data_IF_070183138452
#
_entry.id   IF_070183138452
#
_cell.length_a   1.000
_cell.length_b   1.000
_cell.length_c   1.000
_cell.angle_alpha   90.00
_cell.angle_beta   90.00
_cell.angle_gamma   90.00
#
_symmetry.space_group_name_H-M   'P 1'
#
loop_
_entity.id
_entity.type
_entity.pdbx_description
1 polymer ?
#
# COMPACT_ATOMS: atom_id res chain seq x y z
N UNK A 1 13.53 18.77 3.06
CA UNK A 1 13.72 19.78 4.30
C UNK A 1 14.55 19.63 5.33
N UNK A 2 14.78 20.72 6.00
CA UNK A 2 15.86 19.95 6.83
C UNK A 2 15.28 18.65 8.33
N UNK A 3 15.88 17.75 8.70
CA UNK A 3 15.38 16.89 9.35
C UNK A 3 14.53 17.56 10.78
N UNK A 4 14.57 18.71 11.25
CA UNK A 4 14.80 19.22 12.70
C UNK A 4 13.83 20.29 11.95
N UNK A 5 12.85 20.35 10.90
CA UNK A 5 11.76 21.42 10.99
C UNK A 5 10.60 20.37 11.00
N UNK A 6 9.55 20.63 12.21
CA UNK A 6 7.88 20.57 12.54
C UNK A 6 6.92 20.22 11.00
N UNK A 7 6.97 19.46 10.43
CA UNK A 7 6.22 19.25 9.50
C UNK A 7 4.92 20.04 9.21
N UNK A 8 4.95 20.95 8.21
CA UNK A 8 3.74 22.17 8.39
C UNK A 8 2.53 21.22 7.55
N UNK A 9 1.05 21.35 8.16
CA UNK A 9 0.27 21.26 7.38
C UNK A 9 -0.45 22.03 6.29
N UNK A 10 0.27 21.40 5.31
CA UNK A 10 -0.07 22.13 3.96
C UNK A 10 -1.71 21.39 4.11
N UNK A 11 -3.03 22.66 3.83
CA UNK A 11 -4.32 22.29 3.78
C UNK A 11 -4.88 21.03 3.04
N UNK A 12 -6.03 20.43 3.67
CA UNK A 12 -6.42 19.18 3.00
C UNK A 12 -6.72 19.65 1.81
N UNK A 13 -6.14 18.80 0.60
CA UNK A 13 -6.21 18.54 -1.05
C UNK A 13 -7.33 18.98 -1.66
N UNK A 14 -8.61 18.01 -0.57
CA UNK A 14 -9.71 17.81 -1.21
C UNK A 14 -10.65 17.17 0.06
N UNK A 15 -11.55 16.64 -0.20
CA UNK A 15 -12.75 16.21 0.81
C UNK A 15 -13.06 15.06 0.34
N UNK A 16 -12.88 13.91 0.86
CA UNK A 16 -12.46 12.25 0.46
C UNK A 16 -14.42 11.59 0.70
N UNK A 17 -15.77 12.71 0.15
CA UNK A 17 -16.35 12.60 -0.08
C UNK A 17 -17.26 11.42 -0.47
N UNK A 18 -16.72 11.17 -1.75
CA UNK A 18 -17.51 9.37 -2.08
C UNK A 18 -16.29 8.40 -1.42
N UNK A 19 -15.72 8.50 -0.97
CA UNK A 19 -14.68 7.29 -0.08
C UNK A 19 -14.98 7.36 1.50
N UNK A 20 -15.26 5.67 1.87
CA UNK A 20 -15.67 5.72 2.86
C UNK A 20 -14.40 5.06 3.71
N UNK A 21 -13.47 4.26 3.68
CA UNK A 21 -12.69 3.99 3.76
C UNK A 21 -11.08 4.20 3.00
N UNK A 22 -10.52 5.58 2.90
CA UNK A 22 -9.33 5.60 2.07
C UNK A 22 -7.91 5.33 2.41
N UNK A 23 -7.37 4.52 1.68
CA UNK A 23 -5.96 3.48 2.50
C UNK A 23 -4.95 3.27 1.05
N UNK A 24 -4.75 2.98 0.71
CA UNK A 24 -3.10 3.43 0.07
C UNK A 24 -3.42 4.30 -1.12
N UNK A 25 -2.02 4.91 -1.08
CA UNK A 25 -2.04 5.89 -2.48
C UNK A 25 -0.92 5.82 -3.13
N UNK A 26 -0.95 6.42 -3.89
CA UNK A 26 0.38 6.33 -5.85
C UNK A 26 -0.41 7.28 -6.67
N UNK A 27 1.52 7.85 -7.14
CA UNK A 27 0.86 8.62 -8.16
C UNK A 27 1.21 7.97 -9.74
N UNK A 28 0.85 8.49 -10.74
CA UNK A 28 1.22 8.72 -11.65
C UNK A 28 2.50 8.54 -12.08
N UNK A 29 3.61 8.19 -13.13
CA UNK A 29 4.87 9.44 -13.18
C UNK A 29 5.34 10.43 -13.89
N UNK A 30 3.49 11.26 -13.95
CA UNK A 30 3.78 12.47 -13.88
C UNK A 30 3.34 13.60 -13.37
N UNK A 31 3.13 13.19 -11.73
CA UNK A 31 2.19 13.79 -11.30
C UNK A 31 0.56 14.26 -11.02
N UNK A 32 0.36 14.12 -12.46
CA UNK A 32 -0.73 14.51 -12.57
C UNK A 32 -2.32 13.93 -11.83
N UNK A 33 -1.78 12.80 -11.82
CA UNK A 33 -2.75 11.48 -11.69
C UNK A 33 -2.40 11.11 -10.10
N UNK A 34 -3.35 10.65 -9.66
CA UNK A 34 -3.52 9.84 -8.29
C UNK A 34 -4.15 8.58 -7.98
N UNK A 35 -3.73 7.84 -7.56
CA UNK A 35 -5.30 6.28 -7.62
C UNK A 35 -4.61 6.08 -6.23
N UNK A 36 -5.95 5.94 -5.81
CA UNK A 36 -6.06 5.73 -4.11
C UNK A 36 -6.81 4.56 -4.24
N UNK A 37 -6.78 4.11 -3.03
CA UNK A 37 -7.90 2.78 -2.35
C UNK A 37 -9.03 2.87 -1.66
N UNK A 38 -10.07 2.63 -1.82
CA UNK A 38 -11.43 3.16 -0.86
C UNK A 38 -11.53 1.25 -0.80
N UNK A 39 -11.35 1.37 0.25
CA UNK A 39 -11.16 -0.37 1.15
C UNK A 39 -11.90 -0.84 2.31
N UNK A 40 -13.68 -0.19 1.52
CA UNK A 40 -14.68 -0.53 3.42
C UNK A 40 -14.90 -2.05 3.38
N UNK A 41 -14.37 -2.47 4.80
CA UNK A 41 -15.41 -3.52 5.07
C UNK A 41 -17.05 -3.67 4.45
N UNK A 42 -17.62 -4.02 3.93
CA UNK A 42 -18.08 -4.01 3.57
C UNK A 42 -19.60 -4.66 4.29
N UNK A 43 -20.01 -3.52 5.13
CA UNK A 43 -21.41 -4.42 5.64
C UNK A 43 -22.31 -3.17 5.60
N UNK A 44 -23.36 -3.88 5.39
CA UNK A 44 -24.68 -2.64 4.88
C UNK A 44 -24.70 -1.68 4.73
N UNK A 45 -24.63 -1.02 3.57
CA UNK A 45 -24.72 0.47 2.81
C UNK A 45 -23.45 1.10 2.92
N UNK A 46 -22.52 0.36 3.03
CA UNK A 46 -21.16 1.05 2.77
C UNK A 46 -21.10 1.19 0.93
N UNK A 47 -20.44 2.25 0.27
CA UNK A 47 -20.10 2.01 -0.96
C UNK A 47 -19.43 0.90 -1.21
N UNK A 48 -19.43 0.19 -2.68
CA UNK A 48 -18.27 -0.27 -2.93
C UNK A 48 -16.98 -0.40 -3.06
N UNK A 49 -15.99 -1.34 -2.54
CA UNK A 49 -14.26 -1.23 -2.36
C UNK A 49 -14.26 -1.21 -4.24
N UNK A 50 -13.35 -0.17 -3.98
CA UNK A 50 -12.37 0.12 -5.52
C UNK A 50 -11.37 1.00 -5.47
N UNK A 51 -10.93 1.14 -6.33
CA UNK A 51 -9.52 2.08 -6.77
C UNK A 51 -10.45 3.45 -7.36
N UNK A 52 -10.02 4.50 -7.11
CA UNK A 52 -10.57 5.62 -7.06
C UNK A 52 -9.31 6.36 -8.52
N UNK A 53 -9.20 7.10 -9.42
CA UNK A 53 -8.10 8.02 -9.93
C UNK A 53 -8.57 9.37 -9.54
N UNK A 54 -7.70 10.25 -9.18
CA UNK A 54 -7.47 11.57 -8.72
C UNK A 54 -7.11 12.32 -9.82
N UNK A 55 -7.36 13.54 -10.73
CA UNK A 55 -7.00 14.39 -11.26
C UNK A 55 -6.85 15.34 -11.18
N UNK A 56 -5.24 15.87 -10.64
CA UNK A 56 -4.59 17.01 -10.69
C UNK A 56 -5.15 18.01 -11.09
N UNK A 57 -5.17 19.30 -10.90
CA UNK A 57 -5.30 20.87 -12.05
C UNK A 57 -4.52 20.97 -12.10
N UNK A 58 -4.63 21.43 -13.39
CA UNK A 58 -2.87 21.40 -14.54
C UNK A 58 -2.36 23.09 -14.05
N UNK A 59 -3.10 23.69 -13.26
CA UNK A 59 -2.32 24.53 -13.05
C UNK A 59 -2.13 24.73 -11.29
N UNK A 60 -2.66 24.14 -10.39
CA UNK A 60 -2.76 23.85 -8.83
C UNK A 60 -2.72 22.48 -8.43
N UNK A 61 -1.13 21.92 -8.45
CA UNK A 61 -0.75 20.97 -7.79
C UNK A 61 -1.43 20.17 -6.78
N UNK A 62 -1.73 20.97 -5.98
CA UNK A 62 -2.45 21.04 -4.95
C UNK A 62 -3.65 20.87 -4.80
N UNK A 63 -4.92 20.65 -6.05
CA UNK A 63 -5.83 20.82 -5.89
C UNK A 63 -6.47 19.69 -7.17
N UNK A 64 -7.21 18.77 -6.57
CA UNK A 64 -7.72 18.05 -7.64
C UNK A 64 -9.11 18.40 -8.12
N UNK A 65 -8.89 17.97 -9.79
CA UNK A 65 -9.87 18.80 -10.52
C UNK A 65 -11.23 18.02 -10.67
N UNK A 66 -10.87 16.57 -10.68
CA UNK A 66 -11.47 15.34 -11.22
C UNK A 66 -11.16 13.85 -10.17
N UNK A 67 -12.74 13.29 -9.49
CA UNK A 67 -12.61 12.68 -9.28
C UNK A 67 -13.42 11.26 -9.99
N UNK A 68 -12.73 9.80 -10.52
CA UNK A 68 -13.90 9.32 -10.76
C UNK A 68 -13.22 7.52 -10.08
N UNK A 69 -14.21 6.86 -10.45
CA UNK A 69 -13.62 5.48 -10.11
C UNK A 69 -12.81 4.62 -11.14
N UNK A 70 -11.69 4.15 -10.80
CA UNK A 70 -11.25 3.80 -11.90
C UNK A 70 -11.14 2.20 -12.21
N UNK A 71 -11.36 1.74 -10.83
CA UNK A 71 -11.71 0.09 -11.17
C UNK A 71 -12.43 -0.22 -10.05
N UNK A 72 -13.86 -0.82 -10.22
CA UNK A 72 -14.89 -1.73 -9.07
C UNK A 72 -14.20 -2.82 -8.34
N UNK A 73 -13.89 -2.93 -7.46
CA UNK A 73 -13.50 -3.92 -6.63
C UNK A 73 -14.58 -4.70 -5.70
N UNK A 74 -15.79 -4.66 -6.14
CA UNK A 74 -17.11 -5.14 -5.07
C UNK A 74 -16.63 -6.61 -4.49
N UNK A 75 -16.86 -6.73 -3.08
CA UNK A 75 -16.66 -8.27 -2.44
C UNK A 75 -15.58 -8.23 -2.31
N UNK A 76 -14.19 -7.30 -2.19
CA UNK A 76 -12.65 -7.55 -1.97
C UNK A 76 -12.06 -6.41 -0.71
N UNK A 77 -11.46 -6.49 -0.27
CA UNK A 77 -10.87 -5.76 0.59
C UNK A 77 -9.61 -5.02 0.06
N UNK A 78 -9.22 -4.06 -0.66
CA UNK A 78 -8.12 -3.66 -0.99
C UNK A 78 -7.16 -2.45 -0.08
N UNK A 79 -6.12 -2.63 -0.23
CA UNK A 79 -5.41 -1.72 0.85
C UNK A 79 -3.92 -0.95 0.54
N UNK A 80 -3.07 -2.03 0.21
CA UNK A 80 -1.98 -1.34 -0.90
C UNK A 80 -2.13 -1.30 -2.10
N UNK A 81 -1.22 0.09 -2.61
CA UNK A 81 -1.05 0.21 -3.59
C UNK A 81 -0.03 0.57 -4.11
N UNK A 82 0.76 0.29 -5.13
CA UNK A 82 1.89 0.80 -6.01
C UNK A 82 1.62 1.01 -7.37
N UNK A 83 2.54 1.84 -8.23
CA UNK A 83 2.55 2.01 -9.85
C UNK A 83 3.94 1.67 -9.59
N UNK A 84 4.31 1.18 -10.99
CA UNK A 84 5.53 0.63 -11.68
C UNK A 84 5.36 0.62 -13.45
N UNK A 85 5.77 1.94 -14.24
CA UNK A 85 5.46 2.03 -15.28
C UNK A 85 4.07 1.95 -15.62
N UNK A 86 3.47 1.10 -16.39
CA UNK A 86 1.83 1.32 -16.77
C UNK A 86 1.29 0.34 -16.26
N UNK A 87 1.89 -0.42 -14.96
CA UNK A 87 1.07 -1.96 -14.55
C UNK A 87 0.78 -0.92 -12.55
N UNK A 88 -0.24 -1.09 -12.70
CA UNK A 88 -0.39 -0.82 -11.13
C UNK A 88 -0.97 -2.13 -10.20
N UNK A 89 -0.27 -2.25 -9.02
CA UNK A 89 -0.48 -3.25 -8.08
C UNK A 89 -1.07 -2.63 -6.96
N UNK A 90 -2.05 -3.71 -6.52
CA UNK A 90 -2.66 -3.51 -5.17
C UNK A 90 -3.06 -4.92 -4.39
N UNK A 91 -2.74 -5.03 -3.25
CA UNK A 91 -3.20 -5.98 -2.74
C UNK A 91 -4.86 -5.97 -1.87
N UNK A 92 -5.58 -6.76 -2.08
CA UNK A 92 -6.49 -6.98 -1.86
C UNK A 92 -6.97 -8.81 -0.78
N UNK A 93 -8.28 -8.39 -0.02
CA UNK A 93 -8.02 -10.08 1.22
C UNK A 93 -9.19 -10.04 0.71
N UNK A 94 -10.29 -11.49 0.74
CA UNK A 94 -11.13 -11.75 1.18
C UNK A 94 -11.03 -12.10 2.46
N UNK A 95 -12.14 -11.91 3.49
CA UNK A 95 -12.10 -12.14 4.65
C UNK A 95 -12.85 -13.93 5.02
N UNK A 96 -12.47 -14.24 5.61
CA UNK A 96 -11.07 -14.09 6.61
C UNK A 96 -10.18 -14.30 6.38
N UNK A 97 -9.17 -14.76 5.21
CA UNK A 97 -7.95 -15.90 5.79
C UNK A 97 -7.36 -15.12 4.18
N UNK A 98 -7.48 -14.71 3.50
CA UNK A 98 -6.75 -15.00 1.71
C UNK A 98 -6.27 -13.30 1.51
N UNK A 99 -5.25 -13.12 1.72
CA UNK A 99 -4.67 -11.99 1.09
C UNK A 99 -4.30 -12.34 -0.36
N UNK A 100 -4.20 -11.22 -1.07
CA UNK A 100 -3.87 -11.37 -2.79
C UNK A 100 -2.71 -9.93 -3.34
N UNK A 101 -2.05 -10.34 -3.84
CA UNK A 101 -1.35 -9.48 -4.63
C UNK A 101 -1.71 -9.39 -6.27
N UNK A 102 -2.17 -8.27 -6.46
CA UNK A 102 -3.31 -7.80 -7.93
C UNK A 102 -2.06 -7.01 -9.04
N UNK A 103 -2.29 -6.86 -10.17
CA UNK A 103 -2.03 -6.37 -11.51
C UNK A 103 -2.75 -6.22 -11.96
N UNK A 104 -2.87 -4.87 -12.78
CA UNK A 104 -3.82 -4.18 -13.30
C UNK A 104 -3.16 -3.48 -14.44
N UNK A 105 -2.98 -3.58 -15.80
CA UNK A 105 -2.45 -2.24 -16.69
C UNK A 105 -3.47 -1.30 -16.62
N UNK A 106 -3.02 -0.27 -16.95
CA UNK A 106 -3.21 1.10 -17.67
C UNK A 106 -2.79 1.78 -18.59
N UNK A 107 -4.26 1.48 -19.24
CA UNK A 107 -4.55 1.28 -20.54
C UNK A 107 -4.10 2.59 -21.33
N UNK A 108 -3.52 2.71 -22.90
CA UNK A 108 -3.46 3.93 -23.48
C UNK A 108 -3.88 5.07 -23.00
N UNK A 109 -5.49 5.23 -23.08
CA UNK A 109 -6.00 6.10 -22.90
C UNK A 109 -6.71 6.26 -20.96
N UNK A 110 -5.62 5.95 -20.64
CA UNK A 110 -5.38 5.70 -18.77
C UNK A 110 -6.78 5.00 -17.75
N UNK A 111 -7.31 4.28 -18.85
CA UNK A 111 -8.74 3.67 -17.94
C UNK A 111 -8.14 2.02 -17.42
N UNK A 112 -8.77 1.26 -16.59
CA UNK A 112 -8.22 0.27 -16.10
C UNK A 112 -8.07 -1.50 -17.46
N UNK A 113 -7.01 -1.80 -17.07
CA UNK A 113 -7.28 -3.21 -18.09
C UNK A 113 -7.81 -4.29 -17.11
N UNK A 114 -7.63 -5.37 -17.59
CA UNK A 114 -8.49 -6.53 -16.52
C UNK A 114 -7.25 -6.75 -15.44
N UNK A 115 -8.01 -6.93 -14.65
CA UNK A 115 -6.81 -6.95 -13.17
C UNK A 115 -6.50 -8.38 -13.46
N UNK A 116 -5.52 -9.04 -12.83
CA UNK A 116 -4.87 -10.37 -12.61
C UNK A 116 -4.57 -10.41 -11.23
N UNK A 117 -4.81 -11.89 -10.60
CA UNK A 117 -4.10 -12.11 -9.44
C UNK A 117 -2.72 -12.46 -9.63
N UNK A 118 -1.75 -11.86 -9.12
CA UNK A 118 -0.16 -12.48 -9.03
C UNK A 118 0.14 -13.31 -8.23
N UNK A 119 -0.33 -13.38 -6.85
CA UNK A 119 0.13 -14.06 -5.74
C UNK A 119 -1.31 -14.14 -5.31
N UNK A 120 -1.37 -15.04 -4.56
CA UNK A 120 -2.52 -15.87 -3.62
C UNK A 120 -1.39 -15.98 -2.22
N UNK A 121 -2.00 -15.11 -1.50
CA UNK A 121 -1.15 -14.86 -0.04
C UNK A 121 -1.71 -15.95 1.18
N UNK A 122 -1.06 -16.22 2.09
CA UNK A 122 -1.70 -17.00 2.99
C UNK A 122 -2.22 -16.30 4.34
N UNK A 123 -2.22 -14.75 4.34
CA UNK A 123 -2.67 -14.07 5.09
C UNK A 123 -3.34 -12.94 5.19
N UNK A 124 -4.00 -12.10 5.39
CA UNK A 124 -4.28 -10.51 5.11
C UNK A 124 -3.28 -9.56 5.28
N UNK A 125 -2.95 -9.80 3.36
CA UNK A 125 -1.99 -8.56 3.13
C UNK A 125 -2.09 -7.01 3.21
N UNK A 126 -1.39 -6.03 3.92
CA UNK A 126 -2.25 -4.82 3.97
C UNK A 126 -1.20 -4.14 2.87
N UNK A 127 -0.70 -3.67 3.43
CA UNK A 127 1.03 -3.03 2.48
C UNK A 127 1.72 -4.03 1.52
N UNK A 128 2.45 -3.11 0.67
CA UNK A 128 3.63 -3.67 0.44
C UNK A 128 4.53 -2.70 -0.52
N UNK A 129 5.44 -3.35 -0.68
CA UNK A 129 6.48 -2.13 -1.61
C UNK A 129 7.38 -3.00 -2.74
N UNK A 130 7.16 -2.15 -3.90
CA UNK A 130 8.04 -2.57 -5.27
C UNK A 130 9.52 -2.59 -4.65
N UNK A 131 10.20 -3.76 -5.18
CA UNK A 131 11.80 -3.76 -4.75
C UNK A 131 12.60 -4.27 -6.24
N UNK A 132 13.79 -3.92 -6.74
CA UNK A 132 14.61 -4.47 -7.80
C UNK A 132 13.95 -5.53 -8.41
N UNK A 133 13.61 -6.41 -7.41
CA UNK A 133 13.89 -7.73 -7.99
C UNK A 133 12.80 -8.57 -8.00
N UNK A 134 11.46 -7.51 -7.33
CA UNK A 134 10.06 -8.40 -6.67
C UNK A 134 9.58 -7.75 -5.72
N UNK A 135 8.98 -7.96 -4.54
CA UNK A 135 7.88 -7.06 -3.74
C UNK A 135 8.37 -7.95 -2.26
N UNK A 136 8.71 -6.87 -1.40
CA UNK A 136 8.07 -7.00 0.02
C UNK A 136 6.12 -6.70 0.54
N UNK A 137 5.79 -7.95 1.15
CA UNK A 137 4.72 -7.82 1.23
C UNK A 137 4.25 -7.85 2.29
N UNK A 138 3.14 -7.00 3.47
CA UNK A 138 3.07 -6.87 4.79
C UNK A 138 2.03 -8.15 5.06
N UNK A 139 2.20 -8.56 6.15
CA UNK A 139 1.06 -9.91 6.78
C UNK A 139 0.46 -9.07 8.05
N UNK A 140 -0.54 -7.96 8.08
CA UNK A 140 -1.10 -7.68 9.29
C UNK A 140 -1.59 -8.37 10.71
N UNK A 141 -2.36 -9.19 10.77
CA UNK A 141 -2.28 -10.43 11.93
C UNK A 141 -0.95 -10.93 12.55
N UNK A 142 0.00 -11.66 11.11
CA UNK A 142 0.52 -12.68 11.61
C UNK A 142 2.08 -11.77 12.07
N UNK A 143 1.84 -10.87 11.88
CA UNK A 143 3.37 -9.80 11.96
C UNK A 143 4.49 -10.38 11.56
N UNK A 144 4.06 -10.70 10.22
CA UNK A 144 5.45 -11.45 8.92
C UNK A 144 5.49 -9.88 7.67
N UNK A 145 6.81 -10.01 7.22
CA UNK A 145 6.65 -9.98 5.59
C UNK A 145 7.55 -10.73 4.97
N UNK A 146 7.01 -10.81 3.96
CA UNK A 146 7.51 -11.96 3.09
C UNK A 146 8.03 -11.19 1.90
N UNK A 147 8.81 -11.98 0.98
CA UNK A 147 9.65 -11.47 -0.29
C UNK A 147 8.78 -12.35 -1.54
N UNK A 148 8.11 -11.41 -2.60
CA UNK A 148 7.72 -12.32 -3.82
C UNK A 148 8.63 -11.88 -4.98
N UNK A 149 8.88 -12.67 -6.01
CA UNK A 149 9.71 -12.52 -7.24
C UNK A 149 8.61 -11.50 -8.13
N UNK A 150 8.73 -11.07 -9.38
CA UNK A 150 8.19 -10.77 -10.14
C UNK A 150 7.05 -11.51 -10.68
N UNK A 151 6.95 -12.75 -10.49
CA UNK A 151 6.16 -13.82 -10.98
C UNK A 151 5.32 -14.33 -10.25
N UNK A 152 5.03 -13.45 -9.03
CA UNK A 152 4.43 -13.91 -7.63
C UNK A 152 4.71 -14.83 -6.57
N UNK A 153 5.92 -15.68 -6.89
CA UNK A 153 6.48 -16.88 -5.84
C UNK A 153 6.88 -16.13 -5.17
N UNK A 154 6.92 -17.19 -3.47
CA UNK A 154 7.46 -16.57 -2.37
C UNK A 154 8.92 -16.76 -2.85
N UNK A 155 9.97 -15.97 -2.27
CA UNK A 155 11.43 -16.80 -2.55
C UNK A 155 12.11 -16.50 -1.39
N UNK A 156 11.25 -15.95 -0.42
CA UNK A 156 11.93 -15.18 0.84
C UNK A 156 10.93 -14.68 2.19
N UNK A 157 11.27 -14.83 3.40
CA UNK A 157 10.29 -14.55 4.10
C UNK A 157 10.48 -14.09 6.14
N UNK A 158 10.29 -13.82 6.58
CA UNK A 158 10.39 -13.91 8.00
C UNK A 158 9.25 -14.95 8.75
N UNK A 159 9.53 -15.75 9.73
CA UNK A 159 8.86 -16.34 9.99
C UNK A 159 7.65 -15.32 11.16
N UNK A 160 6.57 -16.32 11.37
CA UNK A 160 5.56 -15.51 11.73
C UNK A 160 5.83 -14.73 13.21
N UNK A 161 5.08 -13.84 13.71
CA UNK A 161 5.71 -13.05 14.51
C UNK A 161 7.31 -12.34 15.17
N UNK A 162 7.88 -12.16 13.87
CA UNK A 162 9.17 -11.67 13.76
C UNK A 162 8.51 -9.80 13.94
N UNK A 163 7.67 -9.52 13.47
CA UNK A 163 7.38 -8.58 14.31
C UNK A 163 5.74 -8.47 14.95
N UNK A 164 5.56 -7.27 14.99
CA UNK A 164 4.38 -7.29 16.22
C UNK A 164 3.02 -7.58 15.71
N UNK A 165 2.08 -7.78 15.75
CA UNK A 165 0.66 -7.64 14.78
C UNK A 165 0.17 -6.45 14.42
N UNK A 166 -0.57 -6.23 13.69
CA UNK A 166 -0.68 -5.05 12.63
C UNK A 166 0.38 -4.38 11.99
N UNK A 167 0.99 -5.52 11.97
CA UNK A 167 2.26 -5.08 10.53
C UNK A 167 1.71 -4.66 9.21
N UNK A 168 2.16 -3.14 9.33
CA UNK A 168 0.93 -2.54 8.02
C UNK A 168 1.85 -1.89 6.82
N UNK A 169 2.86 -1.06 7.40
CA UNK A 169 3.78 -0.45 6.01
C UNK A 169 4.83 -1.27 5.98
N UNK A 170 5.45 -1.67 4.47
CA UNK A 170 6.78 -2.29 4.18
C UNK A 170 6.99 -0.79 3.19
N UNK A 171 8.46 -0.64 3.43
CA UNK A 171 9.03 0.15 2.04
C UNK A 171 10.43 0.09 2.27
N UNK A 172 10.59 0.30 0.71
CA UNK A 172 12.66 0.18 0.38
C UNK A 172 13.21 1.25 1.16
N UNK A 173 13.87 1.57 2.01
CA UNK A 173 15.04 2.37 2.48
C UNK A 173 15.15 3.04 1.35
N UNK A 174 15.81 4.57 1.46
CA UNK A 174 16.43 5.18 0.70
C UNK A 174 17.73 6.23 1.00
N UNK A 175 18.23 7.09 0.47
CA UNK A 175 19.18 7.35 0.84
C UNK A 175 18.77 9.39 0.96
N UNK A 176 19.26 10.24 1.76
CA UNK A 176 20.54 10.27 2.78
C UNK A 176 20.41 8.63 4.23
N UNK A 177 19.08 8.60 4.63
CA UNK A 177 18.38 8.07 5.79
C UNK A 177 19.11 7.06 6.02
N UNK A 178 18.74 6.05 4.88
CA UNK A 178 18.66 4.44 4.95
C UNK A 178 19.45 4.00 3.73
N UNK A 179 19.71 2.93 3.30
CA UNK A 179 20.13 2.10 2.40
C UNK A 179 19.26 1.72 1.38
N UNK A 180 19.45 1.60 -0.01
CA UNK A 180 18.34 0.43 -1.08
C UNK A 180 18.48 -0.58 -0.64
N UNK A 181 18.88 -0.96 0.11
CA UNK A 181 18.63 -2.32 0.73
C UNK A 181 18.25 -3.01 2.11
N UNK A 182 18.02 -1.16 2.74
CA UNK A 182 16.73 -1.51 4.34
C UNK A 182 15.51 -1.60 3.58
N UNK A 183 14.93 -2.42 4.79
CA UNK A 183 13.30 -2.82 4.48
C UNK A 183 12.95 -1.58 5.84
N UNK A 184 12.21 -0.86 6.07
CA UNK A 184 11.47 -0.31 6.68
C UNK A 184 9.97 -0.78 7.25
N UNK A 185 9.84 -1.11 8.00
CA UNK A 185 8.13 -1.90 8.82
C UNK A 185 7.91 -1.13 9.65
N UNK A 186 6.34 -0.70 9.48
CA UNK A 186 5.81 -0.04 10.36
C UNK A 186 5.15 -1.20 11.30
N UNK A 187 4.94 -0.86 12.46
CA UNK A 187 4.25 -1.91 13.43
C UNK A 187 3.25 -1.15 14.22
N UNK A 188 2.30 -1.82 14.49
CA UNK A 188 0.74 -1.22 15.38
C UNK A 188 1.31 -2.20 16.75
N UNK A 189 0.79 -3.10 16.87
CA UNK A 189 0.90 -4.07 18.21
C UNK A 189 -0.82 -4.13 18.23
N UNK A 190 -1.06 -3.90 19.54
CA UNK A 190 -2.23 -4.19 19.83
C UNK A 190 -3.21 -3.16 19.29
N UNK A 191 -4.11 -3.57 18.40
CA UNK A 191 -5.57 -2.71 17.77
C UNK A 191 -6.29 -2.19 19.02
N UNK A 192 -5.87 -0.46 18.43
CA UNK A 192 -6.68 0.25 19.21
C UNK A 192 -6.20 0.62 20.68
N UNK A 193 -5.26 0.60 20.87
CA UNK A 193 -4.12 1.05 22.11
C UNK A 193 -3.74 1.60 21.69
N UNK A 194 -3.16 3.11 21.77
CA UNK A 194 -2.38 4.08 21.09
C UNK A 194 -1.03 4.38 21.88
N UNK A 195 -0.61 3.47 22.60
CA UNK A 195 0.03 3.71 24.07
C UNK A 195 0.97 2.41 24.11
N UNK A 196 0.54 1.36 23.22
CA UNK A 196 0.79 -0.32 23.15
C UNK A 196 2.95 -0.39 23.66
N UNK A 197 2.95 -0.75 24.82
CA UNK A 197 4.50 -1.23 24.75
C UNK A 197 4.89 -2.44 23.51
N UNK A 198 3.81 -2.94 22.89
CA UNK A 198 4.82 -4.24 21.57
C UNK A 198 3.84 -3.02 20.37
N UNK A 199 5.01 -2.85 19.85
CA UNK A 199 4.72 -2.49 18.13
C UNK A 199 4.76 -0.65 18.55
N UNK A 200 3.64 0.03 17.81
CA UNK A 200 3.56 1.30 17.54
C UNK A 200 4.96 2.01 17.54
N UNK A 201 6.01 1.23 16.60
CA UNK A 201 7.23 1.46 16.42
C UNK A 201 7.83 1.63 14.20
N UNK A 202 8.63 1.91 14.42
CA UNK A 202 9.72 1.63 13.06
C UNK A 202 10.69 0.94 13.10
N UNK A 203 10.62 -0.40 12.54
CA UNK A 203 11.54 -1.40 12.11
C UNK A 203 12.30 -1.18 11.11
N UNK A 204 13.97 -0.91 11.14
CA UNK A 204 15.01 -0.85 10.03
C UNK A 204 15.41 -2.54 9.91
N UNK A 205 15.55 -3.16 8.80
CA UNK A 205 15.93 -4.61 8.39
C UNK A 205 16.45 -4.27 7.83
N UNK A 206 18.10 -4.91 7.74
CA UNK A 206 19.37 -4.66 7.07
C UNK A 206 19.98 -6.02 6.99
N UNK A 207 19.95 -5.71 5.77
CA UNK A 207 20.83 -6.96 4.65
C UNK A 207 22.19 -7.03 5.50
N UNK A 208 22.59 -8.00 6.31
CA UNK A 208 23.85 -8.21 7.02
C UNK A 208 24.70 -9.36 5.73
N UNK A 209 25.61 -8.57 4.79
CA UNK A 209 26.05 -9.17 4.18
C UNK A 209 27.71 -9.74 4.79
N UNK A 210 26.77 -11.53 4.96
CA UNK A 210 27.85 -12.22 5.51
C UNK A 210 29.62 -12.18 4.86
N UNK A 211 30.42 -11.36 5.36
CA UNK A 211 31.68 -11.31 4.35
C UNK A 211 31.97 -12.69 4.79
#
# INVERSE_FOLDING_TARGET
GALNQSPTLIAPMFNYDSMALANGLTSSGDGQTLYAVDGPIATGGLPSPKIVKLRMAANNPLKVDNQTTWLDLAGRFPNGIQRRGNLLYFTDSEIPNLGRLNVVPIQKDGSAGMPLVLATLESLADDFSILSDGFAVSYFFTGQVIKLNFLGEQVDGFNPLTFSTGTSQVMQGRPPLFSNTDLLVTEKGILGEQSSPVGNKLTVVRKVSIN
#
